data_IF_598506220238
#
_entry.id   IF_598506220238
#
_cell.length_a   1.000
_cell.length_b   1.000
_cell.length_c   1.000
_cell.angle_alpha   90.00
_cell.angle_beta   90.00
_cell.angle_gamma   90.00
#
_symmetry.space_group_name_H-M   'P 1'
#
loop_
_entity.id
_entity.type
_entity.pdbx_description
1 polymer ?
#
# COMPACT_ATOMS: atom_id res chain seq x y z
N UNK A 1 -2.65 30.04 -3.36
CA UNK A 1 -3.79 29.02 -3.83
C UNK A 1 -4.09 27.91 -3.07
N UNK A 2 -5.16 28.15 -2.47
CA UNK A 2 -5.62 27.16 -1.45
C UNK A 2 -6.09 25.68 -2.49
N UNK A 3 -5.28 24.52 -2.49
CA UNK A 3 -5.35 23.07 -3.00
C UNK A 3 -6.50 23.12 -2.52
N UNK A 4 -7.73 22.31 -2.44
CA UNK A 4 -8.71 21.51 -2.99
C UNK A 4 -7.94 20.22 -2.36
N UNK A 5 -8.83 19.69 -1.06
CA UNK A 5 -8.06 18.31 0.07
C UNK A 5 -8.59 16.70 -0.91
N UNK A 6 -10.16 17.42 -2.12
CA UNK A 6 -10.05 16.36 -2.92
C UNK A 6 -9.04 16.73 -3.88
N UNK A 7 -8.29 16.88 -4.32
CA UNK A 7 -7.59 17.44 -5.71
C UNK A 7 -6.48 16.82 -4.95
N UNK A 8 -5.94 17.46 -3.89
CA UNK A 8 -4.72 16.54 -3.05
C UNK A 8 -4.91 14.93 -3.03
N UNK A 9 -6.16 14.40 -2.40
CA UNK A 9 -6.46 13.36 -2.46
C UNK A 9 -6.59 12.34 -3.82
N UNK A 10 -7.28 13.13 -4.96
CA UNK A 10 -6.85 12.45 -6.45
C UNK A 10 -5.35 12.81 -6.27
N UNK A 11 -4.66 13.27 -6.62
CA UNK A 11 -3.39 13.39 -6.44
C UNK A 11 -2.19 12.11 -6.01
N UNK A 12 -2.52 11.80 -4.34
CA UNK A 12 -2.24 10.90 -3.82
C UNK A 12 -2.88 9.67 -4.56
N UNK A 13 -3.95 9.92 -4.80
CA UNK A 13 -4.21 8.03 -5.37
C UNK A 13 -3.51 7.78 -6.43
N UNK A 14 -3.22 8.57 -7.29
CA UNK A 14 -2.51 8.43 -8.83
C UNK A 14 -1.52 7.78 -8.32
N UNK A 15 -0.44 8.82 -7.49
CA UNK A 15 0.67 8.48 -6.95
C UNK A 15 0.65 6.67 -6.69
N UNK A 16 -0.37 6.66 -5.74
CA UNK A 16 -0.64 5.32 -5.44
C UNK A 16 -0.81 4.42 -6.16
N UNK A 17 -1.87 4.34 -7.00
CA UNK A 17 -1.84 3.57 -8.01
C UNK A 17 -0.69 3.26 -8.85
N UNK A 18 -0.05 4.21 -9.15
CA UNK A 18 1.21 4.13 -10.06
C UNK A 18 2.46 3.53 -9.48
N UNK A 19 3.12 3.67 -8.01
CA UNK A 19 3.17 2.77 -7.51
C UNK A 19 3.34 1.39 -7.35
N UNK A 20 1.87 1.01 -7.18
CA UNK A 20 1.53 -0.23 -6.79
C UNK A 20 1.41 -1.04 -8.34
N UNK A 21 1.36 -0.38 -9.32
CA UNK A 21 1.36 -0.82 -10.82
C UNK A 21 2.85 -1.23 -10.85
N UNK A 22 3.90 -0.11 -10.78
CA UNK A 22 5.26 -0.83 -10.60
C UNK A 22 5.85 -1.95 -10.25
N UNK A 23 5.47 -1.61 -8.88
CA UNK A 23 5.18 -2.89 -7.85
C UNK A 23 5.42 -4.20 -8.56
N UNK A 24 3.94 -4.20 -8.88
CA UNK A 24 3.45 -5.49 -10.01
C UNK A 24 4.31 -6.11 -10.57
N UNK A 25 4.55 -4.95 -11.62
CA UNK A 25 5.44 -5.39 -12.91
C UNK A 25 6.81 -5.95 -12.46
N UNK A 26 7.33 -5.42 -11.39
CA UNK A 26 8.70 -5.65 -10.65
C UNK A 26 8.67 -7.15 -10.25
N UNK A 27 7.60 -7.48 -9.58
CA UNK A 27 7.17 -8.81 -9.11
C UNK A 27 7.24 -9.61 -10.32
N UNK A 28 6.24 -9.78 -11.19
CA UNK A 28 5.64 -10.19 -12.83
C UNK A 28 7.68 -10.51 -13.01
N UNK A 29 8.10 -9.43 -13.27
CA UNK A 29 9.49 -9.66 -13.97
C UNK A 29 10.80 -10.94 -13.28
N UNK A 30 10.97 -10.58 -12.18
CA UNK A 30 11.00 -11.45 -10.68
C UNK A 30 10.72 -12.88 -11.23
N UNK A 31 9.43 -12.87 -10.58
CA UNK A 31 9.07 -14.27 -11.09
C UNK A 31 8.85 -15.02 -12.28
N UNK A 32 8.88 -14.19 -13.44
CA UNK A 32 9.39 -14.99 -14.67
C UNK A 32 11.03 -15.14 -14.92
N UNK A 33 11.96 -14.38 -14.34
CA UNK A 33 13.18 -14.71 -14.12
C UNK A 33 13.37 -16.22 -13.40
N UNK A 34 12.60 -16.18 -12.29
CA UNK A 34 12.93 -17.62 -11.78
C UNK A 34 12.20 -18.57 -12.28
N UNK A 35 11.18 -18.48 -13.04
CA UNK A 35 10.78 -20.33 -14.19
C UNK A 35 11.60 -20.48 -14.74
N UNK A 36 11.84 -19.13 -15.35
CA UNK A 36 13.05 -19.25 -16.26
C UNK A 36 14.31 -20.53 -16.16
N UNK A 37 15.00 -19.67 -14.74
CA UNK A 37 15.84 -20.40 -13.76
C UNK A 37 15.98 -21.99 -13.63
N UNK A 38 14.15 -21.81 -12.85
CA UNK A 38 13.79 -23.02 -13.06
C UNK A 38 14.18 -24.26 -14.29
N UNK A 39 13.36 -23.55 -15.30
CA UNK A 39 13.63 -24.64 -16.42
C UNK A 39 14.82 -25.00 -17.26
N UNK A 40 15.50 -24.38 -16.84
CA UNK A 40 17.23 -24.32 -17.64
C UNK A 40 18.19 -25.33 -16.52
N UNK A 41 17.66 -25.31 -15.28
CA UNK A 41 18.32 -26.86 -13.96
C UNK A 41 17.49 -27.39 -14.43
N UNK A 42 16.55 -28.07 -15.23
CA UNK A 42 15.73 -29.04 -15.66
C UNK A 42 16.31 -29.99 -16.96
N UNK A 43 16.92 -28.93 -17.83
CA UNK A 43 17.85 -29.18 -18.79
C UNK A 43 19.18 -29.96 -18.60
N UNK A 44 19.47 -29.21 -17.77
CA UNK A 44 21.18 -29.55 -17.24
C UNK A 44 21.51 -30.64 -16.65
N UNK A 45 20.17 -31.81 -16.09
CA UNK A 45 20.47 -32.30 -15.26
C UNK A 45 21.11 -34.15 -15.76
N UNK A 46 22.53 -34.19 -14.58
CA UNK A 46 23.38 -35.15 -14.25
C UNK A 46 23.32 -34.79 -12.52
N UNK A 47 22.64 -35.73 -11.83
CA UNK A 47 22.71 -36.70 -10.35
C UNK A 47 22.77 -35.07 -9.23
N UNK A 48 22.25 -36.18 -7.86
CA UNK A 48 21.77 -35.74 -6.91
C UNK A 48 22.57 -34.43 -5.99
N UNK A 49 23.27 -33.38 -6.78
CA UNK A 49 23.62 -32.41 -6.27
C UNK A 49 23.32 -31.08 -6.63
N UNK A 50 21.62 -30.94 -7.40
CA UNK A 50 20.75 -29.83 -7.56
C UNK A 50 19.59 -29.84 -6.48
N UNK A 51 19.08 -30.68 -5.96
CA UNK A 51 17.92 -30.62 -4.93
C UNK A 51 17.69 -29.17 -4.61
N UNK A 52 19.49 -29.03 -3.59
CA UNK A 52 18.79 -27.76 -2.59
C UNK A 52 18.84 -26.74 -3.84
N UNK A 53 18.85 -26.33 -5.18
CA UNK A 53 18.83 -25.42 -6.26
C UNK A 53 18.00 -25.23 -6.49
N UNK A 54 17.06 -26.17 -6.70
CA UNK A 54 15.24 -26.25 -7.04
C UNK A 54 14.70 -26.00 -5.77
N UNK A 55 15.10 -26.39 -4.85
CA UNK A 55 14.15 -26.09 -3.60
C UNK A 55 14.22 -24.72 -3.59
N UNK A 56 15.55 -23.89 -3.47
CA UNK A 56 15.43 -22.51 -3.33
C UNK A 56 14.95 -21.61 -4.51
N UNK A 57 14.58 -21.79 -6.06
CA UNK A 57 13.83 -21.42 -6.57
C UNK A 57 12.32 -21.52 -6.58
N UNK A 58 12.25 -22.52 -6.11
CA UNK A 58 10.72 -22.81 -5.78
C UNK A 58 10.34 -21.89 -4.27
N UNK A 59 10.92 -21.93 -3.53
CA UNK A 59 10.58 -20.97 -2.49
C UNK A 59 10.56 -19.68 -3.19
N UNK A 60 11.55 -18.97 -3.89
CA UNK A 60 11.54 -18.09 -4.25
C UNK A 60 10.36 -17.56 -5.35
N UNK A 61 9.78 -18.35 -6.16
CA UNK A 61 8.27 -18.43 -6.96
C UNK A 61 7.58 -18.29 -6.23
N UNK A 62 6.95 -19.15 -5.11
CA UNK A 62 6.67 -18.85 -4.17
C UNK A 62 6.11 -17.19 -3.45
N UNK A 63 6.96 -16.99 -2.83
CA UNK A 63 7.55 -15.76 -2.20
C UNK A 63 6.87 -14.81 -3.36
N UNK A 64 7.41 -14.66 -4.56
CA UNK A 64 6.57 -13.18 -5.30
C UNK A 64 5.36 -13.68 -5.82
N UNK A 65 4.98 -14.78 -5.91
CA UNK A 65 3.38 -15.14 -5.80
C UNK A 65 2.69 -14.33 -4.63
N UNK A 66 3.30 -14.82 -3.41
CA UNK A 66 2.36 -14.21 -2.17
C UNK A 66 2.61 -12.72 -2.86
N UNK A 67 3.73 -11.87 -2.60
CA UNK A 67 4.02 -10.71 -2.84
C UNK A 67 3.03 -10.00 -3.97
N UNK A 68 2.57 -11.15 -5.19
CA UNK A 68 1.81 -10.29 -6.24
C UNK A 68 0.29 -10.94 -6.02
N UNK A 69 0.18 -11.40 -4.84
CA UNK A 69 -1.23 -11.15 -4.25
C UNK A 69 -1.83 -10.03 -4.03
N UNK A 70 -0.46 -10.32 -2.72
CA UNK A 70 -1.00 -8.96 -1.77
C UNK A 70 -0.70 -8.02 -2.71
N UNK A 71 0.14 -7.49 -3.70
CA UNK A 71 0.05 -6.28 -4.41
C UNK A 71 -1.39 -5.76 -5.07
N UNK A 72 -1.94 -7.25 -6.21
CA UNK A 72 -2.68 -6.74 -6.42
C UNK A 72 -4.20 -6.36 -5.47
N UNK A 73 -4.61 -7.18 -4.34
CA UNK A 73 -5.51 -6.96 -3.59
C UNK A 73 -5.19 -5.62 -3.14
N UNK A 74 -3.74 -4.60 -3.42
CA UNK A 74 -3.59 -3.18 -2.86
C UNK A 74 -4.38 -2.21 -4.14
N UNK A 75 -4.22 -3.13 -5.61
CA UNK A 75 -4.30 -2.53 -6.40
C UNK A 75 -5.68 -2.09 -6.55
N UNK A 76 -6.52 -3.47 -6.02
CA UNK A 76 -8.30 -3.48 -5.89
C UNK A 76 -8.98 -2.66 -4.94
N UNK A 77 -7.68 -2.51 -4.22
CA UNK A 77 -8.44 -1.30 -2.65
C UNK A 77 -8.49 -0.08 -3.46
N UNK A 78 -7.25 0.33 -3.93
CA UNK A 78 -7.27 1.87 -4.72
C UNK A 78 -8.29 2.01 -5.43
N UNK A 79 -8.87 1.09 -6.76
CA UNK A 79 -9.27 1.27 -7.38
C UNK A 79 -10.83 1.41 -7.06
N UNK A 80 -11.03 1.05 -5.75
CA UNK A 80 -12.19 0.98 -4.90
C UNK A 80 -12.30 2.71 -4.03
N UNK A 81 -10.93 2.71 -3.84
CA UNK A 81 -11.14 4.11 -3.40
C UNK A 81 -11.78 5.36 -4.46
N UNK A 82 -10.80 5.28 -5.32
CA UNK A 82 -11.02 6.00 -6.97
C UNK A 82 -12.59 6.33 -6.68
N UNK A 83 -13.40 5.34 -6.79
CA UNK A 83 -15.20 5.32 -6.77
C UNK A 83 -15.54 6.15 -5.94
N UNK A 84 -14.58 6.22 -4.59
CA UNK A 84 -15.76 7.12 -3.29
C UNK A 84 -14.90 8.65 -3.05
N UNK A 85 -13.64 8.94 -4.23
CA UNK A 85 -13.35 10.34 -3.97
C UNK A 85 -14.11 11.52 -3.35
N UNK A 86 -14.85 11.17 -3.51
CA UNK A 86 -16.26 12.33 -3.81
C UNK A 86 -16.62 12.47 -2.33
N UNK A 87 -17.45 11.43 -2.32
CA UNK A 87 -18.00 11.26 -0.66
C UNK A 87 -17.71 12.17 0.49
N UNK A 88 -18.65 12.46 1.42
CA UNK A 88 -18.51 13.32 2.14
C UNK A 88 -18.26 12.29 3.32
N UNK A 89 -17.25 12.14 4.42
CA UNK A 89 -17.39 11.31 5.64
C UNK A 89 -17.76 11.58 6.52
N UNK A 90 -18.46 11.48 8.01
CA UNK A 90 -18.42 11.43 8.98
C UNK A 90 -17.22 10.53 9.87
N UNK A 91 -16.79 9.76 9.62
CA UNK A 91 -15.92 8.49 10.05
C UNK A 91 -14.47 8.70 9.54
N UNK A 92 -13.92 8.19 9.90
CA UNK A 92 -12.31 7.64 9.28
C UNK A 92 -12.77 6.47 8.78
N UNK A 93 -12.45 5.93 7.70
CA UNK A 93 -12.60 4.79 7.07
C UNK A 93 -11.97 4.54 6.08
N UNK A 94 -11.78 3.58 5.36
CA UNK A 94 -11.22 3.39 3.93
C UNK A 94 -11.39 4.41 2.82
N UNK A 95 -10.34 4.69 2.62
CA UNK A 95 -10.38 5.90 1.41
C UNK A 95 -10.79 7.63 2.16
N UNK A 96 -10.73 7.77 3.15
CA UNK A 96 -10.87 9.16 3.78
C UNK A 96 -9.23 9.66 4.32
N UNK A 97 -9.09 10.96 3.82
CA UNK A 97 -7.78 12.05 3.98
C UNK A 97 -8.34 12.59 5.49
N UNK A 98 -7.47 11.94 6.88
CA UNK A 98 -7.82 12.43 8.21
C UNK A 98 -7.00 13.14 8.08
N UNK A 99 -6.91 14.58 8.38
CA UNK A 99 -6.25 15.53 8.97
C UNK A 99 -5.95 15.73 10.59
N UNK A 100 -4.98 15.52 11.02
CA UNK A 100 -4.78 15.28 12.97
C UNK A 100 -3.83 16.62 12.70
N UNK A 101 -3.86 17.14 14.19
CA UNK A 101 -2.92 18.01 15.01
C UNK A 101 -1.38 17.68 14.45
N UNK A 102 -0.96 16.78 14.03
CA UNK A 102 0.20 16.09 14.05
C UNK A 102 0.50 15.62 12.49
N UNK A 103 -0.29 15.60 11.18
CA UNK A 103 -0.23 15.16 9.88
C UNK A 103 -1.58 14.57 9.19
N UNK A 104 -1.47 14.13 8.00
CA UNK A 104 -1.98 13.80 7.26
C UNK A 104 -2.23 12.50 7.03
N UNK A 105 -2.90 11.82 7.25
CA UNK A 105 -3.07 10.02 6.88
C UNK A 105 -4.03 9.59 6.08
N UNK A 106 -3.89 9.48 4.73
CA UNK A 106 -4.95 8.66 3.50
C UNK A 106 -4.63 7.01 4.19
N UNK A 107 -6.22 6.75 4.52
CA UNK A 107 -6.72 5.16 5.27
C UNK A 107 -6.94 4.67 3.71
N UNK A 108 -5.62 3.91 2.67
CA UNK A 108 -5.47 3.16 1.57
C UNK A 108 -5.09 2.01 1.65
N UNK A 109 -3.54 2.43 1.40
CA UNK A 109 -2.78 0.71 1.09
C UNK A 109 -1.10 1.73 2.13
N UNK A 110 -0.67 -0.09 2.25
CA UNK A 110 0.67 0.74 3.12
C UNK A 110 1.92 1.36 2.07
N UNK A 111 1.57 2.35 1.37
CA UNK A 111 2.58 3.43 0.59
C UNK A 111 3.58 3.61 1.13
N UNK A 112 3.51 4.56 2.33
CA UNK A 112 4.17 5.82 3.28
C UNK A 112 4.60 6.85 2.95
N UNK A 113 4.98 7.73 3.35
CA UNK A 113 4.93 8.77 3.03
C UNK A 113 4.37 9.23 1.52
N UNK A 114 4.22 10.58 0.87
CA UNK A 114 3.93 11.29 0.26
C UNK A 114 3.67 12.25 0.31
N UNK A 115 4.82 12.97 -0.40
CA UNK A 115 4.88 14.64 -0.42
C UNK A 115 4.38 15.50 -1.64
N UNK A 116 3.41 16.24 -1.68
CA UNK A 116 2.51 17.23 -2.42
C UNK A 116 2.53 18.31 -2.22
N UNK A 117 3.48 19.39 -2.93
CA UNK A 117 3.34 20.75 -2.31
C UNK A 117 4.29 20.97 -1.14
N UNK A 118 3.88 21.56 -0.17
CA UNK A 118 4.02 21.53 1.21
C UNK A 118 3.76 20.30 2.09
N UNK A 119 2.73 19.67 1.35
CA UNK A 119 1.72 18.69 2.31
C UNK A 119 3.06 17.46 2.40
N UNK A 120 3.42 16.41 3.73
CA UNK A 120 3.68 15.67 3.56
C UNK A 120 2.11 14.61 3.99
N UNK A 121 2.02 13.59 3.14
CA UNK A 121 0.63 13.18 3.87
C UNK A 121 1.30 11.13 3.79
N UNK A 122 0.50 10.79 4.78
CA UNK A 122 0.74 9.10 4.87
C UNK A 122 -0.09 8.15 4.32
N UNK A 123 0.12 7.73 3.34
CA UNK A 123 -1.04 6.83 3.47
C UNK A 123 -0.25 5.46 3.77
N UNK A 124 -1.44 4.65 4.74
CA UNK A 124 -1.78 4.01 5.57
C UNK A 124 -2.74 2.39 5.49
N UNK A 125 -2.32 1.46 5.33
CA UNK A 125 -3.15 0.68 5.78
C UNK A 125 -4.42 0.33 6.79
N UNK A 126 -5.40 0.47 6.50
CA UNK A 126 -6.23 0.25 7.90
C UNK A 126 -6.06 -1.22 8.82
N UNK A 127 -4.77 -2.16 8.56
CA UNK A 127 -4.34 -2.56 9.22
C UNK A 127 -3.29 -2.44 10.09
N UNK A 128 -2.84 -1.28 9.46
CA UNK A 128 -1.58 -0.74 10.48
C UNK A 128 -1.72 -0.60 11.64
N UNK A 129 -0.74 -0.14 12.60
CA UNK A 129 -0.84 0.18 14.26
C UNK A 129 -1.95 1.73 14.59
N UNK A 130 -1.53 2.28 13.58
CA UNK A 130 -1.98 4.19 13.23
C UNK A 130 -3.40 3.93 12.56
N UNK A 131 -3.48 3.00 11.13
CA UNK A 131 -4.90 2.50 11.08
C UNK A 131 -6.02 1.88 12.13
N UNK A 132 -5.43 1.03 12.75
CA UNK A 132 -6.59 0.61 13.63
C UNK A 132 -6.88 1.58 14.46
N UNK A 133 -6.62 2.98 14.97
CA UNK A 133 -6.25 3.83 15.93
C UNK A 133 -7.55 5.08 15.16
N UNK A 134 -7.47 5.14 14.35
CA UNK A 134 -7.84 6.27 13.53
C UNK A 134 -9.24 5.69 12.76
N UNK A 135 -9.69 4.54 12.07
CA UNK A 135 -10.64 3.53 11.82
C UNK A 135 -11.61 4.11 13.12
N UNK A 136 -12.80 4.37 12.28
CA UNK A 136 -13.84 5.07 12.83
C UNK A 136 -14.02 6.18 13.50
N UNK A 137 -12.53 6.85 13.82
CA UNK A 137 -12.96 8.29 14.66
C UNK A 137 -13.31 9.17 13.48
N UNK A 138 -14.30 10.21 14.61
CA UNK A 138 -14.98 11.58 14.24
C UNK A 138 -13.83 12.60 14.60
N UNK A 139 -13.99 13.45 13.66
CA UNK A 139 -13.63 15.10 14.00
C UNK A 139 -13.93 15.40 15.41
N UNK A 140 -12.46 15.55 16.26
CA UNK A 140 -12.59 16.03 17.59
C UNK A 140 -12.04 14.93 18.77
N UNK A 141 -12.50 13.77 18.06
CA UNK A 141 -11.39 12.70 18.68
C UNK A 141 -10.07 12.70 18.57
N UNK A 142 -9.44 12.10 20.29
CA UNK A 142 -8.15 11.85 20.37
C UNK A 142 -7.69 10.86 20.42
N UNK A 143 -6.18 10.51 20.28
CA UNK A 143 -5.85 8.89 20.57
C UNK A 143 -3.96 9.33 20.43
N UNK A 144 -3.77 8.48 21.28
CA UNK A 144 -2.26 8.10 21.15
C UNK A 144 -1.58 7.28 20.39
N UNK A 145 -0.65 8.02 19.51
CA UNK A 145 0.47 6.84 18.82
C UNK A 145 1.93 7.74 18.95
N UNK A 146 2.24 6.46 19.07
CA UNK A 146 4.05 6.61 19.54
C UNK A 146 4.22 7.66 20.56
N UNK A 147 3.44 7.50 21.55
CA UNK A 147 3.11 8.00 22.65
C UNK A 147 2.75 9.81 22.28
N UNK A 148 2.48 10.25 21.24
CA UNK A 148 2.11 11.35 20.84
C UNK A 148 0.57 11.48 20.90
N UNK A 149 0.19 12.16 21.35
CA UNK A 149 -1.40 12.68 21.70
C UNK A 149 -1.87 13.54 20.38
N UNK A 150 -2.64 12.64 19.62
CA UNK A 150 -3.12 13.25 18.30
C UNK A 150 -4.67 13.44 18.36
N UNK A 151 -4.91 14.66 17.74
CA UNK A 151 -6.59 15.34 17.55
C UNK A 151 -7.01 15.00 15.91
N UNK A 152 -8.06 14.55 15.92
CA UNK A 152 -8.27 14.33 14.33
C UNK A 152 -9.41 16.17 14.25
N UNK A 153 -8.97 16.65 13.48
CA UNK A 153 -9.29 18.24 13.07
C UNK A 153 -10.09 18.09 12.09
N UNK A 154 -10.08 17.18 10.66
CA UNK A 154 -10.72 17.36 9.65
C UNK A 154 -10.71 15.70 9.24
N UNK A 155 -11.70 15.32 8.56
CA UNK A 155 -11.45 14.08 7.89
C UNK A 155 -12.42 14.79 5.98
N UNK A 156 -11.85 14.44 4.91
CA UNK A 156 -11.94 14.54 3.59
C UNK A 156 -12.57 13.50 3.12
#
# INVERSE_FOLDING_TARGET
MTNNYFDIKGEILDIALKRTQERITMIESALETARDSSNDDTKSSAGDKYETSREMIQQDINRYQKQLLEANKDLQQLISIESLQNDVMDVARLGTLVQTNVGLYLIATSIGAVKIGANNIFVISPASPIGQLLIEKKIGDSFVFNNVNQKVIAIY
#
